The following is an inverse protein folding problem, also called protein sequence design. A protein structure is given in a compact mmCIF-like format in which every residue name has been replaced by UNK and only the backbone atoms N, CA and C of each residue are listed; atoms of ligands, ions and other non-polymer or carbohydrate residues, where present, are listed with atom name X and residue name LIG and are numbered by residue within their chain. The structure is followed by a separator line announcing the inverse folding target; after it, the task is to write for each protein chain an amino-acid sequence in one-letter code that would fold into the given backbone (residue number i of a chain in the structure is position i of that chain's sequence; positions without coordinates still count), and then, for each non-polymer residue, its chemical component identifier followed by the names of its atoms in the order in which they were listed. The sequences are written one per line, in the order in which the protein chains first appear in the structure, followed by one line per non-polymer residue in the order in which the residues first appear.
data_IF_693988122220
#
_entry.id   IF_693988122220
#
_cell.length_a   1.000
_cell.length_b   1.000
_cell.length_c   1.000
_cell.angle_alpha   90.00
_cell.angle_beta   90.00
_cell.angle_gamma   90.00
#
_symmetry.space_group_name_H-M   'P 1'
#
loop_
_entity.id
_entity.type
_entity.pdbx_description
1 polymer ?
#
# COMPACT_ATOMS: atom_id res chain seq x y z
N UNK A 1 -13.86 -1.78 -13.34
CA UNK A 1 -13.44 -3.36 -14.48
C UNK A 1 -12.25 -3.01 -14.08
N UNK A 2 -12.12 -4.69 -13.52
CA UNK A 2 -10.64 -5.12 -13.51
C UNK A 2 -9.39 -4.54 -14.59
N UNK A 3 -8.58 -4.27 -14.31
CA UNK A 3 -7.21 -4.25 -14.74
C UNK A 3 -6.60 -5.66 -15.51
N UNK A 4 -6.04 -5.85 -16.76
CA UNK A 4 -5.69 -7.08 -16.96
C UNK A 4 -4.20 -7.45 -16.51
N UNK A 5 -3.57 -6.29 -16.25
CA UNK A 5 -2.13 -6.00 -16.00
C UNK A 5 -1.72 -4.47 -16.10
N UNK A 6 -0.28 -4.13 -15.53
CA UNK A 6 -0.04 -2.90 -15.41
C UNK A 6 0.22 -2.10 -16.84
N UNK A 7 0.72 -2.71 -17.79
CA UNK A 7 0.19 -2.54 -19.24
C UNK A 7 -0.91 -1.49 -19.73
N UNK A 8 -1.83 -2.52 -19.40
CA UNK A 8 -3.53 -2.12 -19.39
C UNK A 8 -4.08 -1.25 -18.35
N UNK A 9 -3.31 -0.46 -17.25
CA UNK A 9 -3.80 0.34 -16.61
C UNK A 9 -2.95 1.36 -17.45
N UNK A 10 -1.80 1.75 -17.57
CA UNK A 10 -0.88 2.61 -18.60
C UNK A 10 -1.94 3.06 -19.32
N UNK A 11 -2.02 2.38 -20.26
CA UNK A 11 -3.10 2.56 -21.01
C UNK A 11 -4.79 3.27 -21.19
N UNK A 12 -4.96 3.17 -20.14
CA UNK A 12 -6.01 3.80 -19.53
C UNK A 12 -5.93 4.96 -18.90
N UNK A 13 -4.85 5.74 -18.28
CA UNK A 13 -3.86 6.24 -18.10
C UNK A 13 -4.14 7.58 -19.21
N UNK A 14 -3.42 6.75 -20.34
CA UNK A 14 -3.12 7.81 -21.31
C UNK A 14 -4.29 7.73 -21.87
N UNK A 15 -4.92 7.26 -22.21
CA UNK A 15 -6.57 7.60 -22.68
C UNK A 15 -7.47 8.73 -22.09
N UNK A 16 -6.93 8.71 -20.79
CA UNK A 16 -7.37 9.63 -19.49
C UNK A 16 -6.61 10.72 -19.46
N UNK A 17 -6.20 10.91 -20.09
CA UNK A 17 -5.08 11.92 -20.48
C UNK A 17 -4.00 12.37 -19.14
N UNK A 18 -4.01 11.06 -18.33
CA UNK A 18 -3.43 11.09 -16.98
C UNK A 18 -1.64 10.38 -16.83
N UNK A 19 -1.54 10.49 -18.39
CA UNK A 19 -0.30 9.70 -18.49
C UNK A 19 0.82 11.11 -19.58
N UNK A 20 1.64 10.81 -19.05
CA UNK A 20 2.82 11.69 -20.03
C UNK A 20 4.10 10.54 -20.22
N UNK A 21 4.20 10.25 -21.86
CA UNK A 21 5.71 9.56 -21.90
C UNK A 21 6.90 10.59 -22.20
N UNK A 22 8.04 10.13 -21.55
CA UNK A 22 9.34 10.77 -21.44
C UNK A 22 10.31 9.60 -22.33
N UNK A 23 10.51 10.31 -23.87
CA UNK A 23 11.71 9.07 -24.51
C UNK A 23 12.83 9.60 -24.47
N UNK A 24 13.29 10.64 -23.62
CA UNK A 24 14.50 11.46 -23.79
C UNK A 24 15.20 10.18 -22.78
N UNK A 25 16.25 10.08 -22.71
CA UNK A 25 17.31 9.58 -21.61
C UNK A 25 16.89 10.56 -20.33
N UNK A 26 16.86 9.31 -19.21
CA UNK A 26 16.61 9.82 -17.71
C UNK A 26 17.37 9.21 -16.98
N UNK A 27 18.22 9.05 -16.09
CA UNK A 27 18.93 8.35 -15.47
C UNK A 27 18.50 8.34 -13.77
N UNK A 28 17.88 7.10 -13.98
CA UNK A 28 17.50 6.00 -12.62
C UNK A 28 18.10 6.92 -11.36
N UNK A 29 19.28 7.07 -11.58
CA UNK A 29 19.83 7.96 -10.01
C UNK A 29 19.34 9.43 -10.20
N UNK A 30 19.06 9.75 -9.14
CA UNK A 30 18.11 10.97 -8.79
C UNK A 30 17.26 11.68 -9.72
N UNK A 31 17.64 11.78 -11.32
CA UNK A 31 16.86 12.49 -12.49
C UNK A 31 15.42 12.02 -12.29
N UNK A 32 15.44 10.75 -12.28
CA UNK A 32 13.89 10.38 -12.27
C UNK A 32 12.65 11.19 -11.18
N UNK A 33 13.52 10.38 -9.57
CA UNK A 33 12.84 10.68 -8.65
C UNK A 33 13.10 13.09 -8.64
N UNK A 34 13.62 13.37 -9.28
CA UNK A 34 13.75 14.81 -9.14
C UNK A 34 12.46 15.61 -10.35
N UNK A 35 12.21 15.22 -11.57
CA UNK A 35 11.36 15.25 -12.12
C UNK A 35 9.93 14.59 -11.26
N UNK A 36 10.29 13.19 -10.78
CA UNK A 36 8.66 13.19 -10.32
C UNK A 36 8.18 13.78 -9.12
N UNK A 37 9.22 14.59 -8.36
CA UNK A 37 9.43 15.39 -7.48
C UNK A 37 8.39 16.49 -7.60
N UNK A 38 9.27 17.06 -8.43
CA UNK A 38 8.21 18.18 -9.23
C UNK A 38 6.84 18.32 -9.72
N UNK A 39 6.53 17.33 -10.25
CA UNK A 39 5.20 16.54 -10.64
C UNK A 39 4.35 16.47 -10.00
N UNK A 40 4.83 15.84 -8.80
CA UNK A 40 3.89 15.49 -7.65
C UNK A 40 2.94 16.42 -7.11
N UNK A 41 3.74 17.45 -7.06
CA UNK A 41 3.77 18.68 -6.15
C UNK A 41 3.00 19.45 -7.17
N UNK A 42 2.79 19.34 -8.47
CA UNK A 42 1.71 20.37 -9.23
C UNK A 42 0.22 20.19 -8.78
N UNK A 43 -0.38 21.49 -9.26
CA UNK A 43 -1.45 21.29 -8.46
C UNK A 43 -2.84 20.08 -9.17
N UNK A 44 -3.31 19.15 -8.25
CA UNK A 44 -3.73 17.94 -8.57
C UNK A 44 -2.74 16.65 -8.44
N UNK A 45 -1.85 16.88 -8.63
CA UNK A 45 -0.94 15.60 -7.93
C UNK A 45 0.20 15.35 -9.47
N UNK A 46 0.20 16.68 -10.67
CA UNK A 46 0.70 16.03 -11.80
C UNK A 46 -0.05 15.25 -12.85
N UNK A 47 0.86 14.60 -13.66
CA UNK A 47 0.75 12.80 -14.25
C UNK A 47 1.40 12.09 -13.53
N UNK A 48 0.97 10.82 -13.98
CA UNK A 48 1.75 9.81 -13.70
C UNK A 48 2.86 9.85 -15.04
N UNK A 49 4.05 9.51 -14.99
CA UNK A 49 5.23 9.20 -15.81
C UNK A 49 6.07 8.26 -16.51
N UNK A 50 6.22 7.98 -17.60
CA UNK A 50 6.59 7.01 -17.86
C UNK A 50 7.75 6.95 -18.85
N UNK A 51 8.74 7.01 -18.46
CA UNK A 51 10.18 6.61 -18.30
C UNK A 51 10.47 5.65 -19.64
N UNK A 52 10.26 6.16 -21.06
CA UNK A 52 10.80 4.76 -21.83
C UNK A 52 12.45 4.71 -21.76
N UNK A 53 13.46 6.08 -21.64
CA UNK A 53 14.44 5.57 -21.92
C UNK A 53 15.31 6.15 -20.81
N UNK A 54 15.87 5.04 -19.75
CA UNK A 54 16.77 4.48 -18.47
C UNK A 54 18.14 4.65 -18.72
N UNK A 55 18.38 3.97 -19.91
CA UNK A 55 19.64 3.25 -20.15
C UNK A 55 19.49 2.07 -19.66
N UNK A 56 18.26 1.27 -19.19
CA UNK A 56 17.90 -0.13 -19.08
C UNK A 56 17.32 -0.97 -20.00
N UNK A 57 17.15 -1.75 -19.49
CA UNK A 57 15.65 -2.81 -20.88
C UNK A 57 14.95 -2.15 -20.03
N UNK A 58 13.97 -1.94 -19.36
CA UNK A 58 12.75 -1.54 -19.30
C UNK A 58 12.50 -0.17 -18.95
N UNK A 59 11.48 -0.08 -19.17
CA UNK A 59 10.82 1.76 -19.36
C UNK A 59 10.74 1.39 -17.70
N UNK A 60 10.28 2.76 -17.06
CA UNK A 60 10.08 3.04 -15.80
C UNK A 60 8.55 3.83 -15.13
N UNK A 61 7.79 3.38 -14.41
CA UNK A 61 6.46 3.73 -14.21
C UNK A 61 6.68 4.24 -13.14
N UNK A 62 6.20 5.99 -12.95
CA UNK A 62 6.09 6.65 -11.39
C UNK A 62 4.95 7.07 -11.65
N UNK A 63 4.78 7.94 -10.43
CA UNK A 63 3.48 8.78 -10.10
C UNK A 63 2.05 8.28 -10.65
N UNK A 64 2.04 7.04 -10.55
CA UNK A 64 0.98 6.35 -11.12
C UNK A 64 -0.47 6.06 -9.91
N UNK A 65 -0.65 6.34 -8.89
CA UNK A 65 -1.24 7.07 -7.88
C UNK A 65 -0.80 8.07 -7.36
N UNK A 66 -0.49 9.06 -7.97
CA UNK A 66 -0.01 10.34 -7.65
C UNK A 66 -1.12 11.69 -7.72
N UNK A 67 -2.35 11.05 -7.64
CA UNK A 67 -4.00 11.96 -7.74
C UNK A 67 -4.95 11.29 -6.96
N UNK A 68 -5.62 11.86 -6.78
CA UNK A 68 -7.31 11.51 -6.62
C UNK A 68 -7.68 10.55 -7.80
N UNK A 69 -7.73 11.62 -8.91
CA UNK A 69 -8.33 10.45 -9.85
C UNK A 69 -7.52 9.34 -10.39
N UNK A 70 -6.39 9.21 -10.40
CA UNK A 70 -5.54 8.03 -10.23
C UNK A 70 -6.18 7.54 -9.34
N UNK A 71 -6.09 7.57 -8.64
CA UNK A 71 -6.46 6.46 -7.52
C UNK A 71 -7.71 6.30 -7.49
N UNK A 72 -8.90 6.85 -8.20
CA UNK A 72 -10.12 6.07 -8.50
C UNK A 72 -10.31 5.35 -9.38
N UNK A 73 -9.24 5.90 -10.74
CA UNK A 73 -9.14 4.61 -11.69
C UNK A 73 -8.00 3.43 -11.43
N UNK A 74 -7.34 3.92 -10.19
CA UNK A 74 -6.84 2.11 -10.16
C UNK A 74 -8.13 1.13 -9.27
N UNK A 75 -8.93 2.57 -8.28
CA UNK A 75 -9.62 0.82 -7.52
C UNK A 75 -11.48 1.14 -8.36
N UNK A 76 -11.13 1.82 -9.47
CA UNK A 76 -12.11 1.82 -10.22
C UNK A 76 -13.79 2.39 -9.93
N UNK A 77 -13.37 3.35 -9.39
CA UNK A 77 -14.38 4.20 -8.77
C UNK A 77 -14.37 5.60 -8.82
N UNK A 78 -15.57 6.25 -8.81
CA UNK A 78 -15.58 7.50 -9.14
C UNK A 78 -15.27 8.44 -8.01
N UNK A 79 -15.47 8.18 -6.79
CA UNK A 79 -14.96 9.00 -5.47
C UNK A 79 -14.55 7.44 -4.39
N UNK A 80 -13.32 7.76 -3.58
CA UNK A 80 -13.01 6.98 -2.82
C UNK A 80 -13.87 7.01 -1.52
N UNK A 81 -14.59 7.54 -1.47
CA UNK A 81 -15.74 7.51 -0.85
C UNK A 81 -16.89 6.27 -0.82
N UNK A 82 -16.80 5.77 -2.61
CA UNK A 82 -17.63 4.91 -2.69
C UNK A 82 -17.35 3.06 -2.77
N UNK A 83 -16.06 2.98 -2.16
CA UNK A 83 -15.93 2.10 -1.37
C UNK A 83 -15.99 2.00 -0.09
N UNK A 84 -16.32 3.19 0.50
CA UNK A 84 -16.85 2.98 1.97
C UNK A 84 -17.98 2.68 1.86
N UNK A 85 -18.68 3.36 1.47
CA UNK A 85 -20.11 3.22 1.01
C UNK A 85 -20.92 1.72 0.85
N UNK A 86 -19.79 0.95 0.08
CA UNK A 86 -19.84 -0.61 -0.43
C UNK A 86 -19.66 -1.14 0.84
N UNK A 87 -18.59 -0.94 1.40
CA UNK A 87 -18.44 -1.80 2.90
C UNK A 87 -19.52 -1.67 3.96
N UNK A 88 -20.11 -0.32 4.03
CA UNK A 88 -21.27 0.04 5.07
C UNK A 88 -22.50 -0.99 4.53
N UNK A 89 -22.62 -0.74 3.38
CA UNK A 89 -23.77 -1.50 2.53
C UNK A 89 -23.54 -2.68 3.15
N UNK A 90 -22.51 -3.81 2.71
CA UNK A 90 -22.12 -4.85 3.08
C UNK A 90 -22.29 -4.94 4.30
N UNK A 91 -21.63 -4.38 5.50
CA UNK A 91 -21.79 -4.95 6.80
C UNK A 91 -23.45 -4.65 7.21
N UNK A 92 -24.53 -3.87 7.11
CA UNK A 92 -25.48 -3.86 7.30
C UNK A 92 -26.28 -4.60 6.99
N UNK A 93 -26.12 -5.21 5.24
CA UNK A 93 -26.81 -6.36 5.22
C UNK A 93 -26.22 -7.92 5.92
N UNK A 94 -25.03 -7.85 6.02
CA UNK A 94 -24.50 -8.80 7.10
C UNK A 94 -24.95 -8.53 8.16
N UNK A 95 -24.92 -7.43 9.06
CA UNK A 95 -25.56 -7.41 10.53
C UNK A 95 -27.21 -7.30 10.77
N UNK A 96 -28.15 -6.98 10.25
CA UNK A 96 -29.63 -6.93 9.90
C UNK A 96 -29.62 -8.09 10.30
N UNK A 97 -30.98 -8.14 11.41
CA UNK A 97 -31.77 -9.66 11.85
C UNK A 97 -32.56 -9.94 10.68
N UNK A 98 -32.45 -11.36 10.84
CA UNK A 98 -33.15 -12.17 9.48
C UNK A 98 -33.71 -12.87 9.74
N UNK A 99 -34.66 -12.51 9.69
CA UNK A 99 -36.16 -13.62 10.59
C UNK A 99 -36.82 -14.17 10.06
N UNK A 100 -36.64 -14.32 8.46
CA UNK A 100 -36.69 -14.70 7.69
C UNK A 100 -36.32 -15.85 6.40
N UNK A 101 -36.70 -17.14 5.69
CA UNK A 101 -36.10 -17.75 4.65
C UNK A 101 -35.80 -17.22 3.56
N UNK A 102 -36.94 -16.30 3.29
CA UNK A 102 -36.71 -15.20 2.08
C UNK A 102 -35.38 -14.77 2.55
N UNK A 103 -35.64 -13.70 3.19
CA UNK A 103 -34.06 -12.86 3.33
C UNK A 103 -32.59 -13.36 3.58
N UNK A 104 -32.43 -14.64 3.98
CA UNK A 104 -31.33 -15.77 3.92
C UNK A 104 -31.30 -16.36 2.16
N UNK A 105 -32.40 -16.23 1.70
CA UNK A 105 -32.08 -16.33 -0.15
C UNK A 105 -31.28 -15.05 -0.60
N UNK A 106 -31.89 -13.65 -0.06
CA UNK A 106 -31.19 -12.14 -0.64
C UNK A 106 -29.79 -12.40 -0.70
N UNK A 107 -29.50 -13.09 0.43
CA UNK A 107 -27.68 -13.44 0.37
C UNK A 107 -27.20 -14.31 -0.40
N UNK A 108 -27.94 -14.74 -0.95
CA UNK A 108 -27.06 -16.25 -2.08
C UNK A 108 -26.12 -15.18 -3.12
N UNK A 109 -27.08 -14.42 -3.96
CA UNK A 109 -26.41 -13.68 -5.21
C UNK A 109 -25.37 -12.66 -4.25
N UNK A 110 -24.97 -12.05 -3.04
CA UNK A 110 -23.87 -11.48 -2.80
C UNK A 110 -22.95 -12.48 -2.19
N UNK A 111 -23.09 -13.28 -1.34
CA UNK A 111 -21.99 -14.45 -0.92
C UNK A 111 -21.56 -15.12 -2.21
N UNK A 112 -22.19 -15.28 -3.50
CA UNK A 112 -21.72 -15.79 -4.86
C UNK A 112 -20.74 -14.81 -5.30
N UNK A 113 -21.16 -13.25 -5.06
CA UNK A 113 -20.53 -12.12 -5.42
C UNK A 113 -19.20 -12.19 -4.95
N UNK A 114 -18.82 -12.40 -3.70
CA UNK A 114 -17.84 -12.43 -2.76
C UNK A 114 -16.78 -13.46 -2.81
N UNK A 115 -17.74 -15.10 -2.97
CA UNK A 115 -16.90 -16.28 -3.86
C UNK A 115 -16.03 -15.79 -4.68
N UNK A 116 -16.56 -14.95 -5.71
CA UNK A 116 -16.01 -14.54 -7.07
C UNK A 116 -14.91 -13.56 -6.76
N UNK A 117 -14.80 -12.99 -5.95
CA UNK A 117 -13.30 -12.25 -5.78
C UNK A 117 -12.25 -12.72 -4.41
N UNK A 118 -12.42 -14.13 -3.99
CA UNK A 118 -12.03 -14.58 -3.38
C UNK A 118 -10.20 -15.29 -4.52
N UNK A 119 -9.01 -14.70 -3.69
CA UNK A 119 -7.74 -14.89 -4.88
C UNK A 119 -7.54 -16.88 -5.01
N UNK A 120 -7.92 -16.95 -6.44
CA UNK A 120 -7.24 -18.18 -6.79
C UNK A 120 -6.16 -18.91 -7.20
N UNK A 121 -5.71 -19.94 -6.79
CA UNK A 121 -3.97 -20.35 -7.39
C UNK A 121 -4.18 -21.38 -8.63
N UNK A 122 -3.67 -20.97 -9.79
CA UNK A 122 -3.82 -21.80 -11.28
C UNK A 122 -2.78 -22.73 -11.11
N UNK A 123 -3.01 -23.55 -11.57
CA UNK A 123 -1.71 -24.32 -12.15
C UNK A 123 -1.40 -23.97 -13.29
N UNK A 124 0.16 -24.30 -13.34
CA UNK A 124 0.92 -23.90 -14.39
C UNK A 124 1.82 -22.36 -14.28
N UNK A 125 2.29 -21.84 -15.28
CA UNK A 125 2.93 -20.40 -15.24
C UNK A 125 2.16 -19.36 -15.72
N UNK A 126 2.15 -17.97 -14.80
CA UNK A 126 1.99 -16.82 -14.52
C UNK A 126 2.73 -16.02 -16.30
N UNK A 127 1.54 -14.75 -16.42
CA UNK A 127 2.62 -13.94 -17.14
C UNK A 127 3.30 -13.45 -16.62
N UNK A 128 3.88 -13.15 -15.68
CA UNK A 128 5.25 -13.09 -14.91
C UNK A 128 6.23 -13.83 -15.05
N UNK A 129 5.62 -15.54 -15.46
CA UNK A 129 7.17 -15.87 -15.67
C UNK A 129 7.33 -16.76 -17.21
N UNK A 130 7.29 -15.50 -17.85
CA UNK A 130 7.36 -15.71 -19.71
C UNK A 130 8.83 -15.35 -20.11
N UNK A 131 10.26 -14.88 -18.77
CA UNK A 131 10.97 -14.56 -19.03
C UNK A 131 11.38 -15.57 -17.14
N UNK A 132 12.63 -16.10 -17.46
CA UNK A 132 13.66 -16.66 -16.30
C UNK A 132 14.48 -16.35 -16.09
N UNK A 133 15.02 -15.88 -15.21
CA UNK A 133 16.47 -15.51 -14.91
C UNK A 133 16.93 -16.43 -13.73
N UNK A 134 17.63 -17.80 -13.93
CA UNK A 134 18.16 -18.57 -13.15
C UNK A 134 19.48 -18.33 -12.06
N UNK A 135 20.31 -17.03 -13.09
CA UNK A 135 21.19 -16.46 -12.34
C UNK A 135 20.66 -14.90 -12.50
N UNK A 136 20.21 -14.57 -11.44
CA UNK A 136 19.43 -13.19 -11.26
C UNK A 136 20.20 -11.95 -10.90
N UNK A 137 20.41 -10.76 -11.70
CA UNK A 137 21.29 -10.00 -11.55
C UNK A 137 19.87 -8.46 -11.18
N UNK A 138 19.70 -7.89 -9.79
CA UNK A 138 18.41 -6.96 -9.78
C UNK A 138 19.63 -5.56 -10.13
N UNK A 139 20.54 -5.67 -10.04
CA UNK A 139 21.08 -4.25 -10.57
C UNK A 139 21.17 -4.29 -11.92
N UNK A 140 20.31 -5.20 -13.25
CA UNK A 140 20.25 -4.81 -14.54
C UNK A 140 18.90 -4.30 -14.67
N UNK A 141 17.73 -3.93 -13.33
CA UNK A 141 16.55 -3.49 -13.27
C UNK A 141 17.24 -2.06 -12.96
N UNK A 142 16.15 -1.14 -13.49
CA UNK A 142 16.40 0.27 -13.21
C UNK A 142 15.53 1.11 -11.86
N UNK A 143 16.28 0.31 -10.66
CA UNK A 143 16.17 0.58 -9.23
C UNK A 143 16.63 2.01 -9.23
N UNK A 144 15.71 2.65 -8.00
CA UNK A 144 15.88 4.36 -8.08
C UNK A 144 16.85 4.13 -7.13
N UNK A 145 17.44 5.30 -7.41
CA UNK A 145 17.99 5.92 -6.34
C UNK A 145 17.46 7.50 -6.39
N UNK A 146 16.82 7.71 -5.16
CA UNK A 146 15.52 9.13 -4.89
C UNK A 146 16.35 9.96 -4.62
N UNK A 147 17.36 10.25 -3.63
CA UNK A 147 18.02 11.08 -2.73
C UNK A 147 19.16 11.52 -2.64
N UNK A 148 20.10 12.34 -3.09
CA UNK A 148 21.35 12.76 -2.78
C UNK A 148 22.18 11.92 -1.77
N UNK A 149 21.53 11.85 -0.11
CA UNK A 149 22.44 10.86 0.70
C UNK A 149 21.61 9.50 0.97
N UNK A 150 20.35 9.29 0.01
CA UNK A 150 20.16 7.63 0.37
C UNK A 150 21.11 6.81 0.56
N UNK A 151 21.75 5.82 1.29
CA UNK A 151 22.32 4.79 1.46
C UNK A 151 22.90 3.58 -0.03
N UNK A 152 21.97 3.73 -1.08
CA UNK A 152 21.87 3.01 -2.15
C UNK A 152 20.58 3.37 -3.05
N UNK A 153 20.32 2.08 -4.08
CA UNK A 153 19.19 1.87 -5.13
C UNK A 153 18.29 1.55 -4.10
N UNK A 154 17.02 1.30 -4.04
CA UNK A 154 16.05 1.36 -3.10
C UNK A 154 14.85 0.70 -4.08
N UNK A 155 14.20 -0.31 -3.92
CA UNK A 155 12.92 -0.86 -4.28
C UNK A 155 11.62 -0.26 -3.86
N UNK A 156 10.79 0.73 -4.43
CA UNK A 156 10.23 1.78 -3.50
C UNK A 156 8.32 1.01 -3.72
N UNK A 157 8.36 0.12 -4.55
CA UNK A 157 6.94 -0.57 -4.30
C UNK A 157 6.62 -1.80 -4.71
N UNK A 158 7.82 -2.38 -3.70
CA UNK A 158 7.91 -4.21 -3.68
C UNK A 158 6.65 -4.66 -2.96
N UNK A 159 6.19 -5.50 -3.58
CA UNK A 159 5.05 -6.25 -2.76
C UNK A 159 4.87 -7.48 -2.65
N UNK A 160 5.13 -7.69 -0.99
CA UNK A 160 6.21 -8.99 -0.56
C UNK A 160 5.33 -9.59 -0.12
N UNK A 161 5.29 -11.24 -0.15
CA UNK A 161 4.62 -11.93 0.06
C UNK A 161 5.43 -12.91 0.54
N UNK A 162 4.84 -13.53 1.95
CA UNK A 162 5.55 -14.45 3.00
C UNK A 162 4.21 -15.59 3.60
N UNK A 163 4.85 -16.09 4.39
CA UNK A 163 3.71 -16.87 4.61
C UNK A 163 4.23 -17.80 6.47
N UNK A 164 2.99 -17.64 7.01
CA UNK A 164 3.30 -18.28 8.45
C UNK A 164 3.72 -19.72 8.10
N UNK A 165 4.59 -20.37 8.94
CA UNK A 165 5.41 -21.94 8.70
C UNK A 165 4.64 -22.47 9.41
N UNK A 166 3.73 -22.55 10.68
CA UNK A 166 2.79 -23.36 11.60
C UNK A 166 1.26 -23.01 10.47
N UNK A 167 1.01 -21.86 10.16
CA UNK A 167 -0.58 -22.06 9.66
C UNK A 167 -0.81 -22.02 8.01
N UNK A 168 0.29 -21.43 7.29
CA UNK A 168 0.75 -21.52 5.98
C UNK A 168 -0.61 -20.24 5.40
N UNK A 169 -0.77 -19.15 6.61
CA UNK A 169 -1.05 -18.00 6.51
C UNK A 169 -0.63 -17.21 5.45
N UNK A 170 -0.89 -16.58 4.45
CA UNK A 170 -0.21 -15.61 3.60
C UNK A 170 -0.38 -14.07 4.23
N UNK A 171 0.83 -13.56 4.26
CA UNK A 171 0.53 -11.80 4.22
C UNK A 171 1.60 -11.42 3.31
N UNK A 172 0.59 -10.15 2.66
CA UNK A 172 1.48 -9.42 1.40
C UNK A 172 1.14 -8.16 1.81
N UNK A 173 2.91 -7.42 2.02
CA UNK A 173 3.28 -5.98 2.89
C UNK A 173 3.81 -5.48 1.76
N UNK A 174 3.81 -3.96 1.60
CA UNK A 174 5.31 -3.00 1.23
C UNK A 174 6.20 -2.52 2.09
N UNK A 175 7.35 -2.69 1.64
CA UNK A 175 8.34 -2.42 3.13
C UNK A 175 9.51 -2.35 1.64
N UNK A 176 10.31 -1.27 1.91
CA UNK A 176 11.29 -0.81 0.52
C UNK A 176 12.52 -2.17 1.23
N UNK A 177 13.35 -2.02 -0.24
CA UNK A 177 14.16 -2.93 -0.21
C UNK A 177 15.65 -2.02 -0.85
N UNK A 178 16.75 -1.99 0.10
CA UNK A 178 18.13 -1.28 -0.31
C UNK A 178 18.82 -2.75 -1.47
N UNK A 179 19.05 -2.24 -2.66
CA UNK A 179 19.95 -2.94 -3.39
C UNK A 179 21.59 -3.00 -2.13
N UNK A 180 21.97 -4.03 -2.24
CA UNK A 180 23.45 -4.55 -2.47
C UNK A 180 24.42 -5.19 -3.29
N UNK A 181 24.17 -5.37 -3.85
CA UNK A 181 24.45 -6.69 -4.84
C UNK A 181 23.43 -6.87 -5.63
N UNK A 182 24.26 -7.85 -7.10
CA UNK A 182 22.99 -8.53 -7.60
C UNK A 182 22.09 -9.07 -7.39
N UNK A 183 22.18 -9.73 -5.78
CA UNK A 183 21.73 -11.50 -5.92
C UNK A 183 21.27 -11.05 -3.84
N UNK A 184 21.38 -9.67 -3.81
CA UNK A 184 20.97 -9.75 -2.39
C UNK A 184 20.16 -7.97 -1.95
N UNK A 185 19.76 -7.62 -1.09
CA UNK A 185 19.23 -6.80 -0.56
C UNK A 185 18.98 -7.09 0.98
N UNK A 186 18.32 -5.70 1.72
CA UNK A 186 17.78 -5.57 3.29
C UNK A 186 16.22 -5.56 2.64
N UNK A 187 16.11 -6.33 3.78
CA UNK A 187 14.62 -6.44 3.59
C UNK A 187 13.90 -5.40 4.98
N UNK A 188 13.06 -4.42 5.00
CA UNK A 188 12.96 -3.49 5.98
C UNK A 188 11.49 -3.45 6.29
N UNK A 189 11.30 -4.73 7.33
CA UNK A 189 10.43 -5.01 8.04
C UNK A 189 10.57 -4.66 9.44
N UNK A 190 9.51 -3.61 9.74
CA UNK A 190 8.79 -3.04 10.84
C UNK A 190 8.76 -4.10 11.99
N UNK A 191 9.70 -4.06 13.28
CA UNK A 191 8.92 -5.20 14.12
C UNK A 191 7.45 -5.32 14.59
N UNK A 192 6.64 -4.73 14.37
CA UNK A 192 5.34 -4.74 14.63
C UNK A 192 4.36 -5.59 13.09
N UNK A 193 4.61 -5.57 12.29
CA UNK A 193 4.80 -6.10 10.86
C UNK A 193 4.61 -7.68 10.99
N UNK A 194 2.99 -8.32 10.17
CA UNK A 194 2.94 -9.60 10.22
C UNK A 194 4.25 -10.66 9.32
N UNK A 195 5.22 -9.33 8.43
CA UNK A 195 6.35 -10.39 7.93
C UNK A 195 7.21 -10.77 9.04
N UNK A 196 7.42 -9.89 9.85
CA UNK A 196 8.31 -9.75 11.08
C UNK A 196 7.89 -11.31 12.11
N UNK A 197 6.72 -11.36 12.44
CA UNK A 197 6.08 -12.02 13.01
C UNK A 197 6.16 -13.44 12.50
N UNK A 198 6.56 -13.67 11.28
CA UNK A 198 6.96 -14.93 10.03
C UNK A 198 8.40 -15.18 10.36
N UNK A 199 8.96 -14.01 10.16
CA UNK A 199 10.40 -14.40 10.67
C UNK A 199 10.65 -15.08 11.99
N UNK A 200 10.41 -14.34 13.11
CA UNK A 200 10.18 -14.70 14.19
C UNK A 200 10.19 -16.71 14.49
N UNK A 201 9.17 -16.83 13.65
CA UNK A 201 8.79 -18.42 14.07
C UNK A 201 9.32 -18.95 12.85
N UNK A 202 10.32 -18.70 11.67
CA UNK A 202 11.16 -19.68 10.93
C UNK A 202 12.21 -19.55 11.95
N UNK A 203 12.30 -18.63 12.75
CA UNK A 203 13.42 -18.50 13.76
C UNK A 203 13.41 -19.27 14.81
N UNK A 204 12.19 -19.42 15.05
CA UNK A 204 12.35 -21.12 16.22
C UNK A 204 12.25 -22.02 15.29
N UNK A 205 12.05 -22.42 14.66
CA UNK A 205 11.84 -23.52 13.86
C UNK A 205 13.18 -24.02 13.29
N UNK A 206 14.13 -23.02 12.66
CA UNK A 206 15.65 -22.90 12.24
C UNK A 206 16.00 -23.26 11.15
N UNK A 207 14.76 -22.35 10.27
CA UNK A 207 13.99 -22.56 8.71
C UNK A 207 14.72 -21.49 8.14
N UNK A 208 14.83 -21.70 6.88
CA UNK A 208 15.15 -20.57 5.96
C UNK A 208 13.60 -20.00 5.25
N UNK A 209 13.41 -18.84 5.88
CA UNK A 209 11.51 -18.24 5.29
C UNK A 209 12.30 -18.15 3.75
N UNK A 210 11.09 -18.88 2.99
CA UNK A 210 10.75 -17.80 1.39
C UNK A 210 9.90 -17.05 1.16
N UNK A 211 10.65 -15.76 0.43
CA UNK A 211 9.93 -15.06 0.33
C UNK A 211 10.05 -14.48 -1.00
N UNK A 212 8.88 -13.99 -1.66
CA UNK A 212 8.99 -13.21 -3.04
C UNK A 212 8.19 -12.16 -2.93
N UNK A 213 8.62 -11.18 -3.96
CA UNK A 213 8.27 -9.62 -4.04
C UNK A 213 7.75 -9.84 -5.79
N UNK A 214 6.47 -9.16 -5.57
CA UNK A 214 5.72 -8.65 -6.58
C UNK A 214 6.14 -7.17 -7.05
N UNK A 215 6.49 -7.17 -8.09
CA UNK A 215 6.68 -6.16 -8.95
C UNK A 215 5.35 -5.28 -10.34
N UNK A 216 4.47 -4.45 -9.59
CA UNK A 216 3.38 -3.99 -11.11
C UNK A 216 2.08 -5.24 -10.95
N UNK A 217 1.77 -5.41 -11.92
CA UNK A 217 0.50 -6.12 -12.30
C UNK A 217 -0.99 -5.15 -12.22
N UNK A 218 -2.29 -5.67 -11.50
CA UNK A 218 -3.34 -4.36 -11.07
C UNK A 218 -2.34 -3.56 -10.33
N UNK A 219 -3.44 -2.70 -10.60
CA UNK A 219 -2.39 -1.50 -9.58
C UNK A 219 -3.29 -1.36 -8.25
N UNK A 220 -4.36 -2.35 -8.08
CA UNK A 220 -5.33 -2.89 -6.87
C UNK A 220 -3.55 -3.70 -5.92
N UNK A 221 -2.93 -4.18 -6.14
CA UNK A 221 -2.02 -5.04 -5.72
C UNK A 221 -1.38 -3.96 -4.80
N UNK A 222 -0.87 -3.09 -5.50
CA UNK A 222 0.14 -2.24 -4.64
C UNK A 222 -0.67 -1.52 -3.41
N UNK A 223 -1.94 -0.90 -3.72
CA UNK A 223 -2.55 -0.35 -2.65
C UNK A 223 -3.54 -1.75 -1.48
N UNK A 224 -3.44 -2.21 -1.89
CA UNK A 224 -4.43 -3.34 -1.50
C UNK A 224 -2.65 -4.23 -0.14
N UNK A 225 -1.53 -3.95 -0.35
CA UNK A 225 -0.29 -4.47 0.07
C UNK A 225 0.09 -3.19 1.07
N UNK A 226 -0.63 -2.05 1.29
CA UNK A 226 -0.31 -0.92 2.27
C UNK A 226 -1.72 -0.82 3.09
N UNK A 227 -2.56 -1.39 2.72
CA UNK A 227 -3.91 -1.09 3.30
C UNK A 227 -3.60 -1.44 4.93
N UNK A 228 -4.41 -1.01 6.11
CA UNK A 228 -4.33 -1.42 7.15
C UNK A 228 -5.26 -2.70 7.76
N UNK A 229 -5.08 -4.10 7.17
CA UNK A 229 -6.18 -5.05 7.53
C UNK A 229 -5.84 -5.41 8.69
N UNK A 230 -6.72 -5.79 9.64
CA UNK A 230 -6.30 -7.08 10.14
C UNK A 230 -5.88 -8.47 9.92
N UNK A 231 -4.98 -8.68 10.90
CA UNK A 231 -3.90 -9.82 10.58
C UNK A 231 -3.98 -10.98 9.56
N UNK A 232 -5.95 -11.51 9.79
CA UNK A 232 -6.05 -12.47 9.48
C UNK A 232 -7.30 -12.24 7.98
N UNK A 233 -6.78 -11.00 8.01
CA UNK A 233 -7.37 -11.10 6.14
C UNK A 233 -6.67 -10.78 5.18
N UNK A 234 -6.78 -11.72 3.94
CA UNK A 234 -5.97 -11.94 3.23
C UNK A 234 -6.11 -10.89 2.11
N UNK A 235 -4.89 -9.39 1.52
CA UNK A 235 -5.02 -8.62 1.13
C UNK A 235 -5.11 -8.89 -0.34
N UNK A 236 -5.08 -9.82 -1.35
CA UNK A 236 -5.93 -10.29 -2.29
C UNK A 236 -6.95 -10.38 -2.29
N UNK A 237 -8.28 -10.89 -0.65
CA UNK A 237 -9.05 -10.60 -0.56
C UNK A 237 -9.36 -9.04 -0.68
N UNK A 238 -8.95 -8.09 -0.49
CA UNK A 238 -9.36 -7.11 -0.72
C UNK A 238 -8.93 -6.23 -2.23
N UNK A 239 -8.30 -6.51 -2.88
CA UNK A 239 -7.82 -6.85 -4.20
C UNK A 239 -8.63 -6.56 -4.53
N UNK A 240 -9.28 -8.14 -4.64
CA UNK A 240 -10.29 -8.72 -5.25
C UNK A 240 -11.93 -8.16 -5.42
N UNK A 241 -12.06 -7.62 -4.22
CA UNK A 241 -12.77 -6.94 -3.35
C UNK A 241 -12.91 -5.42 -4.60
N UNK A 242 -12.19 -4.88 -4.42
CA UNK A 242 -11.66 -3.47 -4.98
C UNK A 242 -12.10 -3.67 -6.68
N UNK A 243 -11.13 -4.72 -7.12
CA UNK A 243 -11.81 -4.50 -8.46
C UNK A 243 -12.64 -5.34 -9.06
N UNK A 244 -13.72 -5.85 -8.54
CA UNK A 244 -14.83 -6.56 -8.42
C UNK A 244 -13.83 -7.91 -9.14
N UNK A 245 -12.90 -8.73 -9.08
CA UNK A 245 -12.18 -9.72 -9.70
C UNK A 245 -11.54 -10.53 -9.20
N UNK A 246 -11.73 -11.78 -8.49
CA UNK A 246 -10.30 -12.95 -8.05
C UNK A 246 -9.10 -12.48 -8.58
N UNK A 247 -8.15 -12.13 -7.79
CA UNK A 247 -6.53 -12.31 -8.16
C UNK A 247 -6.53 -13.35 -8.51
N UNK A 248 -5.97 -14.00 -9.55
CA UNK A 248 -4.82 -14.70 -10.27
C UNK A 248 -3.44 -15.37 -9.61
N UNK A 249 -3.18 -16.28 -9.01
CA UNK A 249 -2.23 -16.38 -8.30
C UNK A 249 -1.08 -17.69 -9.15
N UNK A 250 0.10 -17.62 -9.19
CA UNK A 250 0.66 -19.04 -9.56
C UNK A 250 2.01 -19.26 -8.46
N UNK A 251 2.41 -20.06 -8.42
CA UNK A 251 3.27 -20.80 -7.28
C UNK A 251 4.88 -20.15 -8.25
N UNK A 252 5.72 -19.81 -7.40
CA UNK A 252 6.90 -19.18 -7.73
C UNK A 252 7.42 -20.18 -8.39
N UNK A 253 8.58 -19.96 -8.99
CA UNK A 253 9.90 -21.13 -9.35
C UNK A 253 10.61 -21.30 -8.42
N UNK A 254 11.89 -20.96 -7.91
CA UNK A 254 12.04 -21.47 -6.91
C UNK A 254 11.76 -21.14 -5.28
N UNK A 255 10.78 -20.57 -4.89
CA UNK A 255 10.07 -20.62 -4.02
C UNK A 255 8.26 -21.46 -3.84
N UNK A 256 8.62 -22.61 -4.36
CA UNK A 256 7.38 -23.12 -4.26
C UNK A 256 6.06 -22.95 -3.44
N UNK A 257 6.25 -22.57 -2.34
CA UNK A 257 5.43 -22.09 -1.29
C UNK A 257 4.87 -20.99 -1.31
N UNK A 258 5.57 -20.27 -1.93
CA UNK A 258 4.95 -19.12 -2.38
C UNK A 258 4.10 -18.77 -3.55
N UNK A 259 2.89 -18.25 -3.37
CA UNK A 259 2.16 -17.72 -4.59
C UNK A 259 1.98 -16.21 -4.70
N UNK A 260 2.38 -16.06 -6.11
CA UNK A 260 2.53 -14.47 -6.39
C UNK A 260 1.80 -13.71 -7.46
N UNK A 261 1.01 -12.61 -8.19
CA UNK A 261 -0.02 -12.84 -9.26
C UNK A 261 0.71 -12.89 -10.46
N UNK A 262 -0.48 -13.54 -11.43
CA UNK A 262 0.53 -14.54 -12.54
C UNK A 262 0.79 -13.09 -13.43
N UNK A 263 -0.04 -12.11 -13.20
CA UNK A 263 -0.14 -10.82 -13.94
C UNK A 263 1.13 -9.42 -13.72
N UNK A 264 1.68 -9.89 -12.78
CA UNK A 264 3.12 -8.99 -12.06
C UNK A 264 3.83 -8.79 -13.48
N UNK A 265 4.75 -7.94 -13.12
CA UNK A 265 5.83 -7.10 -14.07
C UNK A 265 7.19 -8.19 -13.96
N UNK A 266 6.94 -8.35 -12.67
CA UNK A 266 8.26 -8.70 -12.04
C UNK A 266 7.83 -9.63 -10.71
N UNK A 267 8.60 -10.92 -10.78
CA UNK A 267 8.82 -11.93 -9.41
C UNK A 267 10.07 -11.84 -8.91
N UNK A 268 10.62 -11.19 -7.90
CA UNK A 268 11.83 -11.70 -7.13
C UNK A 268 12.01 -12.46 -6.37
N UNK A 269 12.22 -13.91 -6.16
CA UNK A 269 12.11 -14.98 -5.53
C UNK A 269 13.43 -15.08 -4.63
N UNK A 270 13.12 -15.73 -3.50
CA UNK A 270 14.60 -15.95 -2.65
C UNK A 270 14.03 -16.35 -1.28
N UNK A 271 15.26 -16.01 -0.48
CA UNK A 271 14.62 -16.20 0.53
C UNK A 271 15.19 -15.45 1.91
N UNK A 272 14.93 -15.17 3.08
CA UNK A 272 15.39 -15.11 3.89
C UNK A 272 16.05 -16.09 5.29
N UNK A 273 17.48 -15.81 5.74
CA UNK A 273 17.68 -16.77 6.67
C UNK A 273 17.47 -16.28 7.91
N UNK A 274 16.92 -16.69 8.98
CA UNK A 274 16.96 -15.94 10.64
C UNK A 274 18.23 -16.34 11.02
N UNK A 275 19.26 -17.44 10.55
CA UNK A 275 20.32 -17.48 11.56
C UNK A 275 21.73 -16.57 10.49
N UNK A 276 21.30 -15.88 9.71
CA UNK A 276 22.19 -14.96 8.99
C UNK A 276 22.73 -13.58 9.68
N UNK A 277 23.33 -13.01 9.74
CA UNK A 277 23.72 -11.95 10.17
C UNK A 277 22.77 -10.55 9.54
N UNK A 278 22.55 -9.71 10.02
CA UNK A 278 22.12 -8.89 9.43
C UNK A 278 22.68 -7.60 8.71
N UNK A 279 21.90 -6.75 7.62
CA UNK A 279 22.62 -6.22 7.15
C UNK A 279 22.54 -4.84 7.15
N UNK A 280 23.47 -3.94 7.35
CA UNK A 280 23.07 -2.17 7.66
C UNK A 280 22.28 -1.38 6.49
N UNK A 281 21.30 -1.24 6.44
CA UNK A 281 20.35 -0.59 5.64
C UNK A 281 20.02 0.67 5.99
N UNK A 282 20.35 1.50 4.88
CA UNK A 282 19.88 3.09 4.69
C UNK A 282 20.93 4.38 5.03
N UNK A 283 21.61 5.23 5.13
CA UNK A 283 19.83 6.25 5.58
C UNK A 283 19.06 6.01 4.17
N UNK A 284 17.82 6.55 4.01
CA UNK A 284 16.93 6.92 3.67
C UNK A 284 16.01 8.36 3.80
N UNK A 285 15.29 9.13 2.65
CA UNK A 285 14.95 9.68 2.46
C UNK A 285 13.40 9.17 2.68
N UNK A 286 12.44 9.87 3.77
CA UNK A 286 10.86 8.77 3.95
C UNK A 286 10.44 9.79 3.89
N UNK A 287 9.15 9.81 4.23
CA UNK A 287 7.70 10.55 3.74
C UNK A 287 7.40 11.08 4.63
N UNK A 288 8.12 11.33 5.99
CA UNK A 288 8.63 12.55 6.88
C UNK A 288 8.79 13.57 6.43
N UNK A 289 9.91 13.53 5.14
CA UNK A 289 10.91 15.02 4.62
C UNK A 289 12.06 14.72 5.04
N UNK A 290 11.96 13.56 5.87
CA UNK A 290 13.66 13.66 7.25
C UNK A 290 14.27 12.11 6.49
N UNK A 291 15.46 12.00 6.42
CA UNK A 291 16.41 10.67 6.16
C UNK A 291 15.97 10.20 7.54
N UNK A 292 15.53 8.68 6.98
CA UNK A 292 15.33 7.76 8.40
C UNK A 292 16.75 7.25 8.64
N UNK A 293 16.95 7.07 9.79
CA UNK A 293 18.62 6.55 10.11
C UNK A 293 19.15 5.49 9.42
N UNK A 294 19.97 5.06 9.01
CA UNK A 294 20.99 3.90 8.85
C UNK A 294 20.35 2.45 10.37
N UNK A 295 19.78 1.60 10.18
CA UNK A 295 19.60 0.21 10.83
C UNK A 295 19.92 -1.53 10.27
N UNK A 296 19.95 -2.59 11.19
CA UNK A 296 20.20 -3.71 11.02
C UNK A 296 19.01 -4.47 10.40
N UNK A 297 18.88 -5.06 9.45
CA UNK A 297 17.87 -5.19 8.71
C UNK A 297 18.19 -6.92 8.27
N UNK A 298 17.21 -8.00 8.04
CA UNK A 298 17.36 -8.86 7.46
C UNK A 298 17.69 -9.26 5.70
N UNK A 299 19.27 -10.21 5.54
CA UNK A 299 18.90 -10.47 4.31
C UNK A 299 18.12 -10.90 3.39
N UNK A 300 18.01 -10.56 2.61
CA UNK A 300 17.00 -10.99 1.72
C UNK A 300 17.76 -11.56 0.17
N UNK A 301 17.73 -13.56 0.01
CA UNK A 301 19.14 -13.58 -0.68
C UNK A 301 18.20 -14.35 -2.18
N UNK A 302 18.48 -13.38 -3.32
CA UNK A 302 17.59 -13.62 -4.42
C UNK A 302 18.11 -15.03 -4.81
N UNK A 303 17.12 -15.36 -5.60
CA UNK A 303 17.89 -16.87 -6.03
C UNK A 303 16.85 -17.11 -7.75
N UNK A 304 15.73 -16.25 -7.61
CA UNK A 304 15.72 -15.91 -9.33
C UNK A 304 14.64 -14.40 -9.59
N UNK A 305 14.76 -13.92 -10.85
CA UNK A 305 14.26 -13.30 -11.22
C UNK A 305 12.78 -13.55 -12.38
N UNK A 306 12.05 -13.89 -12.08
CA UNK A 306 11.48 -13.45 -13.38
C UNK A 306 10.45 -12.71 -13.73
N UNK A 307 9.77 -12.46 -15.02
CA UNK A 307 9.30 -11.67 -15.06
C UNK A 307 8.35 -11.79 -16.70
N UNK A 308 7.66 -10.54 -17.05
CA UNK A 308 6.72 -10.46 -18.10
C UNK A 308 7.59 -9.83 -19.56
N UNK A 309 7.55 -9.99 -20.64
CA UNK A 309 7.65 -9.88 -21.91
C UNK A 309 7.46 -8.68 -21.69
N UNK A 310 8.76 -7.80 -22.24
CA UNK A 310 8.01 -5.91 -22.78
C UNK A 310 7.61 -5.40 -21.04
N UNK A 311 8.07 -5.95 -20.05
CA UNK A 311 7.89 -5.96 -18.78
C UNK A 311 7.89 -3.77 -18.55
N UNK A 312 7.57 -3.23 -17.47
CA UNK A 312 7.66 -2.26 -17.12
C UNK A 312 7.82 -1.97 -15.55
N UNK A 313 8.96 -1.37 -14.91
CA UNK A 313 9.33 -1.35 -13.68
C UNK A 313 8.67 -0.51 -13.02
N UNK A 314 7.55 -0.72 -12.16
CA UNK A 314 6.61 0.51 -11.62
C UNK A 314 8.14 0.64 -10.44
N UNK A 315 7.87 2.27 -9.91
CA UNK A 315 8.49 2.76 -9.24
C UNK A 315 7.65 4.10 -8.29
N UNK A 316 7.96 4.45 -7.18
CA UNK A 316 7.50 5.48 -6.76
C UNK A 316 8.60 6.47 -5.99
N UNK A 317 8.64 7.58 -5.34
CA UNK A 317 9.72 8.22 -4.37
C UNK A 317 8.53 8.90 -3.56
N UNK A 318 9.18 9.10 -2.01
CA UNK A 318 8.41 9.30 -0.81
C UNK A 318 9.71 10.57 -0.30
N UNK A 319 8.90 11.58 0.35
CA UNK A 319 10.08 12.90 1.34
C UNK A 319 9.17 13.88 1.31
N UNK A 320 9.38 15.07 1.23
CA UNK A 320 8.79 16.14 1.71
C UNK A 320 7.59 15.53 0.51
N UNK A 321 5.85 15.56 1.58
CA UNK A 321 4.92 15.76 0.92
C UNK A 321 3.99 16.90 -0.06
N UNK A 322 3.42 16.76 -0.53
CA UNK A 322 2.64 15.68 -1.29
C UNK A 322 3.61 14.50 -2.06
N UNK A 323 3.72 13.47 -1.94
CA UNK A 323 3.88 12.28 -2.93
C UNK A 323 2.91 11.62 -3.36
N UNK A 324 3.19 10.33 -4.06
CA UNK A 324 2.13 9.15 -4.19
C UNK A 324 1.50 8.52 -3.14
N UNK A 325 2.30 8.39 -2.10
CA UNK A 325 2.14 7.52 -0.87
C UNK A 325 0.64 8.81 0.06
N UNK A 326 1.07 9.85 -0.26
CA UNK A 326 0.10 10.94 0.29
C UNK A 326 -1.67 10.67 -0.18
N UNK A 327 -1.62 10.23 -1.18
CA UNK A 327 -2.99 9.26 -2.21
C UNK A 327 -3.61 8.09 -1.99
N UNK A 328 -2.29 7.18 -2.02
CA UNK A 328 -2.64 6.03 -1.17
C UNK A 328 -3.44 6.21 0.45
N UNK A 329 -3.06 6.84 1.19
CA UNK A 329 -2.96 7.31 2.36
C UNK A 329 -4.65 7.96 2.47
N UNK A 330 -4.59 8.61 1.20
CA UNK A 330 -6.20 9.61 1.43
C UNK A 330 -7.32 8.39 0.52
N UNK A 331 -6.72 7.45 0.17
CA UNK A 331 -7.77 6.25 -0.09
C UNK A 331 -7.88 5.31 1.22
N UNK A 332 -6.77 5.42 1.63
CA UNK A 332 -7.04 4.67 2.97
C UNK A 332 -8.08 5.55 4.10
N UNK A 333 -7.62 6.35 4.47
CA UNK A 333 -8.43 7.21 5.13
C UNK A 333 -10.00 7.96 4.79
N UNK A 334 -10.20 6.81 3.60
CA UNK A 334 -11.91 7.39 3.28
C UNK A 334 -11.99 5.75 3.18
N UNK A 335 -11.91 4.59 2.98
CA UNK A 335 -11.96 3.52 2.76
C UNK A 335 -12.12 2.81 4.30
N UNK A 336 -11.20 3.17 5.18
CA UNK A 336 -11.26 2.60 6.39
C UNK A 336 -11.72 4.01 7.68
N UNK A 337 -12.86 4.78 7.17
CA UNK A 337 -13.64 5.31 7.90
C UNK A 337 -14.63 4.13 8.54
N UNK A 338 -15.52 3.91 7.70
CA UNK A 338 -16.27 3.21 7.78
C UNK A 338 -16.70 1.93 8.31
N UNK A 339 -15.57 1.02 8.29
CA UNK A 339 -14.96 -0.20 9.47
C UNK A 339 -14.18 0.72 10.74
N UNK A 340 -13.92 1.80 11.32
CA UNK A 340 -13.79 2.47 11.89
C UNK A 340 -15.09 2.79 12.86
N UNK A 341 -15.97 3.36 12.37
CA UNK A 341 -17.48 3.66 12.42
C UNK A 341 -17.95 2.59 12.87
N UNK A 342 -17.82 1.13 12.59
CA UNK A 342 -19.04 0.24 12.65
C UNK A 342 -18.46 -0.71 14.13
N UNK A 343 -17.55 -0.29 14.20
CA UNK A 343 -16.45 -1.35 14.92
C UNK A 343 -16.01 -0.94 16.60
N UNK A 344 -15.66 0.26 16.34
CA UNK A 344 -14.99 0.85 17.24
C UNK A 344 -15.62 2.57 17.66
N UNK A 345 -15.77 3.45 17.01
CA UNK A 345 -16.19 4.70 17.22
C UNK A 345 -17.60 4.84 16.54
N UNK A 346 -18.26 4.59 16.78
CA UNK A 346 -19.80 4.65 16.06
C UNK A 346 -20.49 6.61 15.74
N UNK A 347 -19.91 7.25 16.71
CA UNK A 347 -19.84 8.48 16.76
C UNK A 347 -19.12 9.70 15.84
N UNK A 348 -18.20 8.75 15.06
CA UNK A 348 -17.18 9.53 14.23
C UNK A 348 -18.45 9.59 13.17
N UNK A 349 -17.90 11.19 12.73
CA UNK A 349 -18.98 11.61 11.44
C UNK A 349 -17.81 11.59 9.84
N UNK A 350 -16.64 12.08 10.47
CA UNK A 350 -15.56 12.08 9.40
C UNK A 350 -14.19 12.33 9.58
N UNK A 351 -13.49 12.15 9.37
CA UNK A 351 -12.31 12.55 9.43
C UNK A 351 -11.12 12.69 8.24
N UNK A 352 -10.12 13.39 8.39
CA UNK A 352 -9.36 13.89 7.41
C UNK A 352 -7.56 13.94 7.73
N UNK A 353 -6.43 13.50 7.40
CA UNK A 353 -5.37 13.21 7.32
C UNK A 353 -4.60 13.87 6.47
N UNK A 354 -4.46 15.32 6.78
CA UNK A 354 -3.61 16.34 6.22
C UNK A 354 -2.79 15.57 5.86
N UNK A 355 -2.25 16.42 4.30
CA UNK A 355 -0.91 16.02 3.74
C UNK A 355 0.05 16.35 4.52
N UNK A 356 0.06 17.47 4.69
CA UNK A 356 1.06 18.07 5.92
C UNK A 356 1.32 17.79 6.94
N UNK A 357 0.30 17.10 6.95
CA UNK A 357 0.11 15.75 8.75
C UNK A 357 1.09 14.68 9.07
N UNK A 358 1.63 14.20 7.57
CA UNK A 358 2.46 13.23 7.65
C UNK A 358 1.63 11.73 7.51
N UNK A 359 0.74 11.42 6.82
CA UNK A 359 -0.31 10.49 7.22
C UNK A 359 -1.09 10.45 8.65
N UNK A 360 -1.36 9.57 9.06
CA UNK A 360 -1.60 9.50 10.57
C UNK A 360 -0.98 10.13 11.84
N UNK A 361 0.36 11.01 11.47
CA UNK A 361 0.86 11.87 12.62
C UNK A 361 0.21 12.75 12.92
N UNK A 362 -0.27 13.20 11.55
CA UNK A 362 -1.66 14.06 12.23
C UNK A 362 -3.17 13.82 12.24
N UNK A 363 -4.40 13.85 13.17
CA UNK A 363 -5.50 13.15 12.11
C UNK A 363 -6.79 14.31 12.79
N UNK A 364 -7.35 15.05 12.20
CA UNK A 364 -8.84 15.45 12.52
C UNK A 364 -10.00 14.62 11.84
N UNK A 365 -10.76 14.53 13.17
CA UNK A 365 -11.83 13.90 13.42
C UNK A 365 -12.78 14.43 13.58
N UNK A 366 -13.96 14.31 12.66
CA UNK A 366 -15.56 14.90 13.24
C UNK A 366 -16.22 14.26 14.02
N UNK A 367 -16.67 14.49 15.35
CA UNK A 367 -17.95 13.71 15.90
C UNK A 367 -19.07 14.41 16.64
N UNK A 368 -20.02 13.45 16.07
CA UNK A 368 -21.48 13.52 16.98
C UNK A 368 -21.34 13.47 19.07
N UNK A 369 -21.00 14.75 19.52
CA UNK A 369 -20.58 14.45 20.64
C UNK A 369 -22.37 14.31 21.62
N UNK A 370 -22.81 13.58 22.40
CA UNK A 370 -24.00 13.66 23.41
C UNK A 370 -23.48 13.71 24.21
N UNK A 371 -21.94 13.38 25.24
CA UNK A 371 -21.71 13.96 26.57
C UNK A 371 -20.67 14.25 26.77
N UNK A 372 -20.58 14.96 28.22
CA UNK A 372 -19.34 15.48 28.74
C UNK A 372 -18.08 14.42 28.37
N UNK A 373 -16.69 14.95 28.27
CA UNK A 373 -15.83 13.83 28.05
C UNK A 373 -15.67 12.79 27.23
N UNK A 374 -16.73 12.79 26.09
CA UNK A 374 -16.84 11.76 25.10
C UNK A 374 -15.74 12.02 24.05
N UNK A 375 -14.87 13.63 24.12
CA UNK A 375 -13.82 12.88 23.39
C UNK A 375 -12.53 12.41 23.19
N UNK A 376 -12.36 12.55 25.01
CA UNK A 376 -11.42 11.89 25.36
C UNK A 376 -11.43 9.88 25.56
N UNK A 377 -12.76 9.63 25.20
CA UNK A 377 -13.67 8.25 25.00
C UNK A 377 -12.57 8.02 23.27
N UNK A 378 -13.27 9.02 22.36
CA UNK A 378 -12.55 8.94 20.94
C UNK A 378 -11.14 8.88 20.80
N UNK A 379 -10.66 9.89 21.61
CA UNK A 379 -9.25 9.68 21.31
C UNK A 379 -8.34 8.43 21.72
N UNK A 380 -8.62 8.09 23.40
CA UNK A 380 -8.37 6.41 23.36
C UNK A 380 -8.71 5.43 22.55
N UNK A 381 -9.51 5.33 21.98
CA UNK A 381 -10.41 4.54 20.74
C UNK A 381 -9.30 4.62 20.02
N UNK A 382 -9.18 5.77 19.32
CA UNK A 382 -8.79 5.65 18.20
C UNK A 382 -6.54 5.39 18.48
N UNK A 383 -6.12 6.25 19.14
CA UNK A 383 -4.79 5.62 19.32
C UNK A 383 -4.78 4.18 19.64
N UNK A 384 -5.78 3.40 20.17
CA UNK A 384 -5.88 1.85 20.16
C UNK A 384 -5.70 1.25 18.95
N UNK A 385 -5.93 1.68 18.36
CA UNK A 385 -6.64 1.11 16.84
C UNK A 385 -5.65 0.90 15.43
N UNK A 386 -4.87 0.30 15.53
CA UNK A 386 -4.49 -0.43 14.27
C UNK A 386 -3.01 0.39 14.09
N UNK A 387 -2.56 0.83 12.91
CA UNK A 387 -1.80 2.29 12.84
C UNK A 387 -1.94 3.35 13.08
N UNK A 388 -3.16 3.82 13.59
CA UNK A 388 -3.24 4.90 14.75
C UNK A 388 -2.51 4.98 15.67
N UNK A 389 -2.41 4.18 16.64
CA UNK A 389 -1.03 3.96 17.51
C UNK A 389 -0.02 4.52 17.05
N UNK A 390 0.36 5.24 15.90
CA UNK A 390 1.24 5.70 15.84
C UNK A 390 1.05 7.48 15.46
N UNK A 391 -0.46 7.63 16.09
CA UNK A 391 -0.88 9.13 15.67
C UNK A 391 0.16 10.37 16.99
N UNK A 392 0.22 11.41 16.43
CA UNK A 392 1.03 12.02 17.39
C UNK A 392 -0.16 13.50 17.82
N UNK A 393 -0.93 13.86 16.85
CA UNK A 393 -1.80 14.44 16.98
C UNK A 393 -2.94 14.40 16.85
N UNK A 394 -4.30 14.39 17.72
CA UNK A 394 -5.82 14.33 16.91
C UNK A 394 -6.24 15.29 17.46
N UNK A 395 -6.53 16.10 16.62
CA UNK A 395 -7.82 17.10 16.90
C UNK A 395 -9.36 16.47 16.51
N UNK A 396 -10.04 16.90 17.28
CA UNK A 396 -11.84 16.67 17.68
C UNK A 396 -12.46 17.88 17.24
N UNK A 397 -12.77 17.81 16.04
CA UNK A 397 -14.01 18.72 16.10
C UNK A 397 -15.53 18.88 16.06
N UNK A 398 -16.43 19.32 16.42
CA UNK A 398 -18.10 19.14 16.58
C UNK A 398 -18.42 18.63 15.12
N UNK A 399 -19.85 18.51 15.05
CA UNK A 399 -20.42 17.87 13.84
C UNK A 399 -21.00 19.18 12.72
N UNK A 400 -20.39 20.53 13.55
CA UNK A 400 -20.85 21.70 12.68
C UNK A 400 -19.65 22.67 12.07
N UNK A 401 -18.80 21.84 12.17
CA UNK A 401 -17.31 22.20 11.57
C UNK A 401 -17.09 21.41 10.28
N UNK A 402 -16.54 22.21 9.00
CA UNK A 402 -15.83 21.52 8.09
C UNK A 402 -14.52 21.17 8.39
N UNK A 403 -13.94 20.04 8.69
CA UNK A 403 -12.63 19.58 8.87
C UNK A 403 -11.82 19.71 7.76
N UNK A 404 -11.86 19.72 6.80
CA UNK A 404 -11.02 20.18 5.58
C UNK A 404 -10.71 21.56 5.02
N UNK A 405 -10.90 22.98 5.88
CA UNK A 405 -10.89 24.12 5.60
C UNK A 405 -9.93 24.41 6.94
N UNK A 406 -9.47 24.35 6.92
CA UNK A 406 -7.89 24.01 7.97
C UNK A 406 -8.07 25.82 8.57
N UNK A 407 -8.03 27.08 8.21
CA UNK A 407 -8.10 28.08 8.59
C UNK A 407 -9.42 28.77 9.50
N UNK A 408 -10.76 28.10 8.83
CA UNK A 408 -11.60 28.06 9.78
C UNK A 408 -11.70 27.08 10.89
N UNK A 409 -11.10 26.26 10.54
CA UNK A 409 -11.02 25.18 11.65
C UNK A 409 -10.06 25.38 13.23
N UNK A 410 -8.73 25.74 12.62
CA UNK A 410 -8.26 26.58 13.68
C UNK A 410 -8.96 28.05 14.26
N UNK A 411 -9.70 28.80 13.48
CA UNK A 411 -10.02 29.38 14.36
C UNK A 411 -11.25 29.08 15.35
N UNK A 412 -11.60 28.03 14.86
CA UNK A 412 -13.00 27.57 15.72
C UNK A 412 -12.07 26.83 16.82
N UNK A 413 -10.74 26.20 16.55
CA UNK A 413 -10.92 25.59 17.76
C UNK A 413 -9.55 26.45 19.03
N UNK A 414 -9.29 27.42 18.55
CA UNK A 414 -8.71 28.42 19.28
C UNK A 414 -9.77 29.48 19.57
N UNK A 415 -10.99 29.25 18.99
CA UNK A 415 -11.80 30.12 20.16
C UNK A 415 -12.62 29.19 21.42
N UNK A 416 -12.31 27.64 21.50
CA UNK A 416 -13.41 26.97 21.99
C UNK A 416 -12.66 25.99 23.07
N UNK A 417 -10.64 26.01 22.49
CA UNK A 417 -10.38 25.46 23.46
C UNK A 417 -9.63 26.02 24.49
N UNK A 418 -9.70 25.03 25.73
CA UNK A 418 -8.99 25.66 26.76
C UNK A 418 -7.77 24.73 26.95
N UNK A 419 -6.25 25.33 26.55
CA UNK A 419 -5.24 24.63 26.17
C UNK A 419 -5.05 23.79 27.54
N UNK A 420 -4.79 24.53 29.13
CA UNK A 420 -5.15 24.37 30.50
C UNK A 420 -5.89 22.78 30.94
N UNK A 421 -7.11 22.40 30.17
CA UNK A 421 -7.94 21.27 30.32
C UNK A 421 -8.84 20.45 28.98
N UNK A 422 -7.99 21.21 27.93
CA UNK A 422 -8.61 20.18 26.32
C UNK A 422 -7.47 19.81 25.87
N UNK A 423 -6.08 19.85 26.30
CA UNK A 423 -5.11 19.43 25.66
C UNK A 423 -4.71 17.85 26.87
N UNK A 424 -4.39 16.72 25.97
CA UNK A 424 -3.79 15.46 27.11
C UNK A 424 -2.76 14.51 26.31
#
# INVERSE_FOLDING_TARGET
MAYKNLQHFIDVLEREGELVRIKEYVNPELEISEITDRISKTKGGGKALLFENTGYDFPVLMNAYGSERRMCLALGVNHLDDVAKEIESLFQLLASPKEGIIDKLKLLPKLNQFASWMPKVKNGRGECQQVILNEPDITKLPVITCWPKDGGPFVTLPVIHTKDPNTNARNVGMYRMQVFGPTLTGMHWHKHKVSAKHFNEYKKLGKKMPVAVALGGDPAYAYSATAPLPENVDEYMLAGFLRKKKVELVKCITQPEVEVPADAEFIIEGYVDPADEMIWEGPFGDHTGYYSLPDWYPRFHITCITHKQGAIYPATIVGIPPQEDAWLIKASERIFLAPMKMTMVPEIIDMDMPVEGVAHNLVIAQIKKDYAGQGQKVMNAMWGAGQMMFNKILVLADEQVKIQDYESLAKYVFKNLNPATDIY
#
